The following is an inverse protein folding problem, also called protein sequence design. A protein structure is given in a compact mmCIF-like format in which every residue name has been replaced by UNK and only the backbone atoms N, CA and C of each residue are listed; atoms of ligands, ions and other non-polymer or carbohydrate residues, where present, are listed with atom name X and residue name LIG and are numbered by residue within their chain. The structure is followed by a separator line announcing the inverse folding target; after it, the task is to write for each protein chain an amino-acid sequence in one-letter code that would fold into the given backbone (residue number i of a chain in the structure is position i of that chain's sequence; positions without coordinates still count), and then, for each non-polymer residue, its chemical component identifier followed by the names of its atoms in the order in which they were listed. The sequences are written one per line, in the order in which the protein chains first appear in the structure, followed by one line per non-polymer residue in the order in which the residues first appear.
data_IF_049880903963
#
_entry.id   IF_049880903963
#
_cell.length_a   1.000
_cell.length_b   1.000
_cell.length_c   1.000
_cell.angle_alpha   90.00
_cell.angle_beta   90.00
_cell.angle_gamma   90.00
#
_symmetry.space_group_name_H-M   'P 1'
#
loop_
_entity.id
_entity.type
_entity.pdbx_description
1 polymer ?
#
# COMPACT_ATOMS: atom_id res chain seq x y z
N UNK A 1 -10.48 18.42 -46.40
CA UNK A 1 -11.17 17.26 -45.74
C UNK A 1 -10.86 15.99 -45.04
N UNK A 2 -9.32 14.69 -46.30
CA UNK A 2 -8.66 14.15 -45.95
C UNK A 2 -7.57 14.41 -44.72
N UNK A 3 -6.85 15.37 -44.40
CA UNK A 3 -6.05 16.04 -43.67
C UNK A 3 -6.81 16.19 -42.17
N UNK A 4 -8.11 16.67 -42.07
CA UNK A 4 -9.17 16.86 -40.82
C UNK A 4 -9.05 14.85 -40.46
N UNK A 5 -9.72 14.37 -41.35
CA UNK A 5 -9.63 13.10 -40.79
C UNK A 5 -8.62 12.14 -39.80
N UNK A 6 -7.31 12.67 -40.77
CA UNK A 6 -6.03 11.93 -40.56
C UNK A 6 -5.34 12.80 -39.11
N UNK A 7 -5.82 13.52 -38.84
CA UNK A 7 -5.52 14.27 -37.61
C UNK A 7 -6.45 13.69 -35.95
N UNK A 8 -7.75 13.77 -36.69
CA UNK A 8 -8.23 12.63 -35.36
C UNK A 8 -7.77 11.22 -35.36
N UNK A 9 -7.76 10.60 -36.48
CA UNK A 9 -7.05 9.19 -36.26
C UNK A 9 -5.77 8.98 -35.76
N UNK A 10 -4.99 10.06 -35.57
CA UNK A 10 -3.58 10.17 -35.19
C UNK A 10 -4.10 10.79 -33.60
N UNK A 11 -4.69 11.42 -32.97
CA UNK A 11 -5.01 11.58 -32.08
C UNK A 11 -5.58 10.10 -30.96
N UNK A 12 -6.28 9.44 -31.84
CA UNK A 12 -7.34 8.70 -31.29
C UNK A 12 -6.24 7.56 -31.05
N UNK A 13 -4.92 7.28 -31.56
CA UNK A 13 -4.21 6.26 -31.96
C UNK A 13 -3.14 6.31 -30.77
N UNK A 14 -2.94 7.45 -30.68
CA UNK A 14 -2.10 8.65 -29.50
C UNK A 14 -2.79 8.27 -28.32
N UNK A 15 -4.00 8.60 -27.85
CA UNK A 15 -4.83 8.48 -26.90
C UNK A 15 -4.88 6.95 -26.25
N UNK A 16 -5.27 5.95 -27.50
CA UNK A 16 -5.61 4.49 -27.34
C UNK A 16 -4.28 4.10 -26.80
N UNK A 17 -2.72 4.24 -27.34
CA UNK A 17 -1.90 3.66 -26.67
C UNK A 17 -1.56 4.03 -25.53
N UNK A 18 -1.88 5.30 -24.71
CA UNK A 18 -1.73 5.96 -23.66
C UNK A 18 -2.69 4.90 -22.26
N UNK A 19 -4.15 5.05 -22.88
CA UNK A 19 -4.91 4.37 -22.22
C UNK A 19 -4.31 3.00 -22.19
N UNK A 20 -3.55 2.16 -22.70
CA UNK A 20 -3.18 0.81 -23.25
C UNK A 20 -1.78 1.09 -21.86
N UNK A 21 -1.27 1.71 -21.85
CA UNK A 21 0.14 1.65 -21.01
C UNK A 21 -0.18 2.10 -19.92
N UNK A 22 -1.27 2.94 -19.74
CA UNK A 22 -1.26 3.17 -17.92
C UNK A 22 -2.64 2.68 -17.55
N UNK A 23 -3.56 1.79 -17.96
CA UNK A 23 -4.67 1.22 -17.61
C UNK A 23 -5.57 2.36 -17.45
N UNK A 24 -6.88 1.80 -17.80
CA UNK A 24 -8.05 2.64 -17.30
C UNK A 24 -8.42 3.24 -16.54
N UNK A 25 -7.41 2.25 -14.86
CA UNK A 25 -7.96 2.69 -13.63
C UNK A 25 -7.35 4.18 -13.16
N UNK A 26 -6.15 4.39 -14.00
CA UNK A 26 -5.50 5.70 -13.66
C UNK A 26 -5.99 6.99 -14.27
N UNK A 27 -6.60 7.09 -15.32
CA UNK A 27 -7.23 7.90 -16.09
C UNK A 27 -8.37 8.66 -15.61
N UNK A 28 -9.81 7.53 -14.97
CA UNK A 28 -11.10 7.84 -14.55
C UNK A 28 -10.61 8.27 -13.54
N UNK A 29 -9.86 8.01 -12.82
CA UNK A 29 -9.72 8.70 -11.43
C UNK A 29 -9.07 10.48 -11.60
N UNK A 30 -7.87 10.45 -12.58
CA UNK A 30 -8.01 11.66 -12.89
C UNK A 30 -9.18 12.61 -13.30
N UNK A 31 -9.67 12.25 -14.41
CA UNK A 31 -11.19 12.88 -15.11
C UNK A 31 -12.25 13.33 -13.70
N UNK A 32 -12.32 12.47 -12.91
CA UNK A 32 -13.05 12.91 -12.10
C UNK A 32 -12.79 13.57 -10.60
N UNK A 33 -11.24 13.83 -10.71
CA UNK A 33 -10.75 14.56 -9.94
C UNK A 33 -11.57 16.27 -10.29
N UNK A 34 -11.20 16.23 -11.43
CA UNK A 34 -11.16 17.95 -12.24
C UNK A 34 -12.67 18.19 -12.05
N UNK A 35 -13.44 17.50 -11.57
CA UNK A 35 -15.06 17.69 -11.95
C UNK A 35 -15.82 17.88 -10.65
N UNK A 36 -14.96 17.97 -9.74
CA UNK A 36 -15.11 18.54 -8.37
C UNK A 36 -14.29 19.58 -7.95
N UNK A 37 -13.62 20.61 -8.82
CA UNK A 37 -12.81 21.75 -8.12
C UNK A 37 -13.59 22.62 -8.52
N UNK A 38 -15.14 22.96 -8.45
CA UNK A 38 -15.90 23.80 -8.28
C UNK A 38 -16.80 24.25 -7.02
N UNK A 39 -16.07 24.74 -6.25
CA UNK A 39 -16.58 24.77 -4.81
C UNK A 39 -15.24 25.99 -4.10
N UNK A 40 -15.94 27.67 -4.02
CA UNK A 40 -15.24 28.52 -3.50
C UNK A 40 -14.66 28.25 -2.23
N UNK A 41 -13.21 29.47 -1.97
CA UNK A 41 -12.90 29.30 -0.92
C UNK A 41 -13.33 29.54 0.62
N UNK A 42 -13.17 28.82 1.09
CA UNK A 42 -13.23 28.87 2.98
C UNK A 42 -12.15 29.61 3.43
N UNK A 43 -11.34 30.52 3.33
CA UNK A 43 -10.21 30.92 4.09
C UNK A 43 -10.05 30.74 5.71
N UNK A 44 -10.79 30.29 6.31
CA UNK A 44 -10.94 30.46 7.83
C UNK A 44 -11.52 28.71 8.47
N UNK A 45 -10.85 27.65 8.67
CA UNK A 45 -11.54 26.27 9.45
C UNK A 45 -9.53 26.08 9.59
N UNK A 46 -9.57 26.01 10.89
CA UNK A 46 -8.21 25.41 11.52
C UNK A 46 -8.74 23.64 11.56
N UNK A 47 -7.61 22.99 10.53
CA UNK A 47 -8.03 21.98 10.19
C UNK A 47 -8.22 21.05 11.05
N UNK A 48 -9.26 20.43 11.58
CA UNK A 48 -9.52 19.55 12.56
C UNK A 48 -8.84 18.56 11.78
N UNK A 49 -8.13 17.82 13.04
CA UNK A 49 -7.78 16.56 12.52
C UNK A 49 -9.19 15.53 12.22
N UNK A 50 -9.50 15.08 11.08
CA UNK A 50 -10.35 14.07 10.66
C UNK A 50 -9.78 12.85 11.90
N UNK A 51 -11.11 13.05 12.69
CA UNK A 51 -11.86 11.63 13.26
C UNK A 51 -12.42 11.38 12.21
N UNK A 52 -11.23 10.25 11.02
CA UNK A 52 -12.22 8.84 10.97
C UNK A 52 -12.43 8.15 11.92
N UNK A 53 -13.34 8.15 11.76
CA UNK A 53 -14.30 7.46 12.88
C UNK A 53 -13.61 5.42 12.07
N UNK A 54 -12.55 5.37 12.59
CA UNK A 54 -11.76 4.01 12.34
C UNK A 54 -12.73 3.16 13.59
N UNK A 55 -13.13 2.08 12.50
CA UNK A 55 -13.62 1.01 13.43
C UNK A 55 -12.88 0.93 14.32
N UNK A 56 -13.30 0.80 15.70
CA UNK A 56 -12.30 0.70 17.08
C UNK A 56 -11.60 -1.06 16.63
N UNK A 57 -10.43 -0.61 15.90
CA UNK A 57 -9.44 -1.58 15.36
C UNK A 57 -8.30 -1.44 16.60
N UNK A 58 -8.15 -2.59 17.36
CA UNK A 58 -7.60 -2.52 18.64
C UNK A 58 -6.14 -2.09 18.40
N UNK A 59 -5.34 -0.81 18.58
CA UNK A 59 -4.16 -0.02 18.94
C UNK A 59 -3.13 -0.72 18.13
N UNK A 60 -2.85 -2.12 18.59
CA UNK A 60 -1.74 -3.07 18.45
C UNK A 60 -2.28 -3.88 17.00
N UNK A 61 -3.24 -4.08 16.54
CA UNK A 61 -3.52 -4.24 15.17
C UNK A 61 -3.21 -2.97 13.93
N UNK A 62 -3.82 -1.70 14.43
CA UNK A 62 -3.48 -0.55 13.46
C UNK A 62 -2.04 -0.75 14.19
N UNK A 63 -1.37 -0.11 14.23
CA UNK A 63 0.16 -0.50 14.32
C UNK A 63 0.83 -1.50 13.52
N UNK A 64 0.20 -3.06 13.60
CA UNK A 64 0.56 -3.68 12.53
C UNK A 64 0.07 -3.55 10.74
N UNK A 65 -0.68 -2.94 11.02
CA UNK A 65 -1.61 -2.51 9.63
C UNK A 65 -0.27 -1.30 8.66
N UNK A 66 0.22 -0.39 9.51
CA UNK A 66 0.83 1.09 9.54
C UNK A 66 2.10 0.22 8.94
N UNK A 67 2.79 -0.62 9.63
CA UNK A 67 4.02 -1.33 9.63
C UNK A 67 4.30 -1.94 8.31
N UNK A 68 3.25 -2.55 8.20
CA UNK A 68 2.55 -3.41 6.91
C UNK A 68 2.72 -2.17 5.68
N UNK A 69 2.22 -1.53 6.10
CA UNK A 69 1.88 -0.39 4.67
C UNK A 69 2.85 0.08 4.51
N UNK A 70 3.64 0.71 5.50
CA UNK A 70 5.42 1.07 5.16
C UNK A 70 5.98 0.75 4.79
N UNK A 71 6.03 -0.84 4.83
CA UNK A 71 7.15 -1.64 4.60
C UNK A 71 6.55 -2.07 2.71
N UNK A 72 5.03 -2.33 2.52
CA UNK A 72 4.72 -2.69 1.20
C UNK A 72 4.96 -1.20 -0.21
N UNK A 73 4.95 -0.48 0.59
CA UNK A 73 4.94 1.10 0.03
C UNK A 73 6.27 0.98 -0.67
N UNK A 74 7.22 0.49 0.67
CA UNK A 74 8.78 0.60 0.23
C UNK A 74 9.04 -0.26 -0.72
N UNK A 75 8.60 -1.67 -0.55
CA UNK A 75 8.99 -2.69 -1.56
C UNK A 75 8.78 -2.14 -3.13
N UNK A 76 7.34 -1.36 -3.01
CA UNK A 76 7.01 -0.93 -4.39
C UNK A 76 7.91 -0.04 -5.21
N UNK A 77 8.56 1.09 -4.09
CA UNK A 77 9.17 1.99 -4.96
C UNK A 77 10.33 1.27 -5.42
N UNK A 78 11.00 0.03 -4.23
CA UNK A 78 12.46 -0.40 -5.05
C UNK A 78 12.23 -2.06 -6.00
N UNK A 79 11.18 -1.85 -6.34
CA UNK A 79 10.68 -3.02 -7.69
C UNK A 79 10.12 -4.18 -7.22
N UNK A 80 9.95 -4.24 -6.48
CA UNK A 80 9.52 -5.53 -5.47
C UNK A 80 7.95 -5.41 -5.48
N UNK A 81 7.47 -5.67 -6.64
CA UNK A 81 5.34 -5.36 -6.35
C UNK A 81 5.21 -6.88 -6.30
N UNK A 82 5.55 -7.62 -6.49
CA UNK A 82 5.00 -9.10 -5.69
C UNK A 82 5.10 -9.18 -4.26
N UNK A 83 6.03 -8.86 -3.74
CA UNK A 83 6.20 -8.36 -1.88
C UNK A 83 5.26 -7.75 -1.33
N UNK A 84 5.19 -6.73 -2.45
CA UNK A 84 4.28 -5.64 -1.87
C UNK A 84 3.01 -6.03 -1.80
N UNK A 85 2.43 -6.47 -3.29
CA UNK A 85 0.77 -7.36 -3.36
C UNK A 85 0.56 -8.19 -2.08
N UNK A 86 1.62 -9.22 -1.84
CA UNK A 86 1.64 -10.18 -0.95
C UNK A 86 1.42 -9.48 0.76
N UNK A 87 2.22 -8.44 1.04
CA UNK A 87 2.07 -7.84 2.53
C UNK A 87 0.58 -7.32 2.34
N UNK A 88 0.53 -6.49 1.21
CA UNK A 88 -1.04 -5.33 1.21
C UNK A 88 -2.07 -6.97 1.36
N UNK A 89 -2.36 -8.50 0.42
CA UNK A 89 -2.89 -9.19 0.49
C UNK A 89 -3.23 -9.61 2.29
N UNK A 90 -2.20 -10.27 2.94
CA UNK A 90 -2.20 -10.57 4.20
C UNK A 90 -2.75 -9.51 4.74
N UNK A 91 -2.01 -8.10 5.12
CA UNK A 91 -2.78 -7.24 5.54
C UNK A 91 -4.37 -6.73 6.05
N UNK A 92 -5.31 -6.98 4.49
CA UNK A 92 -6.31 -7.01 4.22
C UNK A 92 -7.22 -8.00 4.96
N UNK A 93 -6.49 -9.52 5.17
CA UNK A 93 -6.95 -10.58 5.78
C UNK A 93 -7.38 -10.00 7.59
N UNK A 94 -6.37 -9.27 7.97
CA UNK A 94 -6.14 -8.73 9.31
C UNK A 94 -7.91 -8.42 9.48
N UNK A 95 -8.63 -7.66 9.01
CA UNK A 95 -9.55 -7.32 9.10
C UNK A 95 -10.92 -8.70 9.04
N UNK A 96 -10.67 -9.46 8.60
CA UNK A 96 -11.31 -10.51 8.62
C UNK A 96 -11.37 -11.90 9.04
N UNK A 97 -10.01 -12.20 9.46
CA UNK A 97 -9.89 -13.18 10.39
C UNK A 97 -7.94 -12.43 10.79
N UNK A 98 -7.75 -11.98 12.06
CA UNK A 98 -7.06 -11.77 12.71
C UNK A 98 -5.67 -12.44 12.86
N UNK A 99 -5.84 -13.90 13.35
CA UNK A 99 -4.54 -14.77 13.54
C UNK A 99 -4.27 -15.52 12.04
N UNK A 100 -5.27 -15.43 10.81
CA UNK A 100 -4.92 -15.77 9.54
C UNK A 100 -3.72 -14.46 9.00
N UNK A 101 -4.16 -13.37 9.06
CA UNK A 101 -3.40 -12.37 8.93
C UNK A 101 -2.38 -11.89 9.18
N UNK A 102 -2.31 -12.01 10.65
CA UNK A 102 -0.82 -12.70 11.27
C UNK A 102 -0.13 -13.42 10.66
N UNK A 103 0.04 -14.44 10.77
CA UNK A 103 0.24 -15.58 10.05
C UNK A 103 0.93 -15.45 8.51
N UNK A 104 -0.48 -14.99 7.92
CA UNK A 104 0.59 -14.73 6.41
C UNK A 104 1.22 -13.65 6.44
N UNK A 105 1.48 -12.55 7.25
CA UNK A 105 2.59 -11.24 7.63
C UNK A 105 3.80 -12.04 8.44
N UNK A 106 4.04 -13.04 8.74
CA UNK A 106 4.91 -13.43 9.61
C UNK A 106 5.88 -14.70 8.11
N UNK A 107 4.78 -15.16 7.28
CA UNK A 107 5.71 -15.87 6.19
C UNK A 107 6.36 -15.32 5.29
N UNK A 108 5.49 -13.53 4.82
CA UNK A 108 5.95 -13.09 3.87
C UNK A 108 7.29 -12.55 4.47
N UNK A 109 7.77 -12.08 5.80
CA UNK A 109 8.74 -11.36 6.49
C UNK A 109 9.59 -12.07 6.30
N UNK A 110 9.29 -13.41 6.62
CA UNK A 110 10.92 -14.65 6.27
C UNK A 110 11.37 -14.67 4.72
N UNK A 111 10.40 -14.52 4.07
CA UNK A 111 10.73 -14.19 2.46
C UNK A 111 11.19 -13.04 2.31
N UNK A 112 10.98 -11.99 3.13
CA UNK A 112 11.53 -10.51 2.42
C UNK A 112 12.88 -10.23 2.86
N UNK A 113 13.24 -11.05 4.25
CA UNK A 113 14.75 -11.16 4.83
C UNK A 113 15.77 -11.60 3.80
N UNK A 114 15.17 -12.53 2.66
CA UNK A 114 16.27 -12.80 2.25
C UNK A 114 16.38 -12.49 0.56
N UNK A 115 15.44 -11.02 0.49
CA UNK A 115 15.79 -9.88 -0.06
C UNK A 115 17.11 -9.18 -0.45
N UNK A 116 17.84 -9.22 -1.46
CA UNK A 116 18.88 -8.59 -1.17
C UNK A 116 18.79 -7.44 -2.23
N UNK A 117 18.99 -6.24 -1.19
CA UNK A 117 19.36 -4.63 -1.95
C UNK A 117 20.52 -4.57 -2.29
N UNK A 118 21.14 -4.08 -3.51
CA UNK A 118 22.11 -3.73 -3.95
C UNK A 118 22.58 -2.79 -2.68
N UNK A 119 22.11 -1.74 -2.59
CA UNK A 119 22.52 -0.51 -1.61
C UNK A 119 22.63 -0.55 -0.47
N UNK A 120 23.73 -0.13 0.06
CA UNK A 120 24.03 -0.98 2.03
C UNK A 120 22.98 0.13 2.99
N UNK A 121 22.65 1.71 2.31
CA UNK A 121 21.76 2.28 2.55
C UNK A 121 20.49 1.70 2.90
N UNK A 122 20.01 1.23 1.36
CA UNK A 122 18.91 0.90 1.03
C UNK A 122 18.27 -0.79 2.31
N UNK A 123 19.39 -1.37 1.93
CA UNK A 123 19.37 -2.40 2.64
C UNK A 123 19.18 -2.62 4.37
N UNK A 124 19.83 -1.43 4.85
CA UNK A 124 19.50 -1.02 6.81
C UNK A 124 17.95 -0.51 6.43
N UNK A 125 17.38 0.04 6.09
CA UNK A 125 16.17 0.97 5.76
C UNK A 125 15.39 -0.64 5.80
N UNK A 126 15.32 -1.43 4.76
CA UNK A 126 14.88 -2.21 4.75
C UNK A 126 14.48 -3.49 6.17
N UNK A 127 16.05 -3.21 7.02
CA UNK A 127 15.85 -4.21 7.58
C UNK A 127 15.12 -3.38 8.75
N UNK A 128 15.30 -2.46 8.79
CA UNK A 128 14.61 -1.42 10.25
C UNK A 128 12.81 -1.66 9.82
N UNK A 129 12.17 -1.39 8.81
CA UNK A 129 11.11 -1.79 8.38
C UNK A 129 10.75 -2.85 8.20
N UNK A 130 11.26 -4.06 7.91
CA UNK A 130 10.94 -5.08 8.47
C UNK A 130 10.85 -5.58 9.98
N UNK A 131 11.73 -5.10 10.79
CA UNK A 131 12.14 -4.90 11.93
C UNK A 131 10.79 -4.64 12.64
N UNK A 132 9.90 -3.29 12.22
CA UNK A 132 9.23 -2.36 12.69
C UNK A 132 8.03 -3.23 12.81
N UNK A 133 7.65 -3.74 11.49
CA UNK A 133 6.41 -4.50 11.39
C UNK A 133 6.74 -6.44 12.27
N UNK A 134 7.54 -6.87 11.86
CA UNK A 134 8.05 -8.30 12.89
C UNK A 134 7.83 -7.89 14.58
N UNK A 135 8.23 -6.60 15.32
CA UNK A 135 7.93 -6.11 16.59
C UNK A 135 6.77 -6.27 16.72
N UNK A 136 5.75 -5.12 16.13
CA UNK A 136 4.45 -5.33 15.79
C UNK A 136 3.86 -6.21 15.94
N UNK A 137 4.01 -7.26 14.95
CA UNK A 137 3.05 -8.56 14.76
C UNK A 137 3.59 -9.58 15.96
N UNK A 138 4.39 -9.90 16.82
CA UNK A 138 4.88 -10.73 17.72
C UNK A 138 4.06 -10.07 19.06
N UNK A 139 4.34 -8.77 18.97
CA UNK A 139 3.36 -7.80 20.18
C UNK A 139 1.80 -8.18 20.18
N UNK A 140 1.38 -7.98 18.57
CA UNK A 140 0.10 -9.03 18.77
C UNK A 140 -0.59 -10.40 18.52
N UNK A 141 0.49 -11.02 18.48
CA UNK A 141 0.48 -12.75 18.74
C UNK A 141 0.18 -12.45 20.05
N UNK A 142 1.42 -12.20 20.56
CA UNK A 142 1.45 -12.32 22.67
C UNK A 142 0.01 -12.12 23.14
N UNK A 143 -0.67 -11.53 22.31
CA UNK A 143 -2.03 -10.49 23.06
C UNK A 143 -2.88 -11.46 22.84
N UNK A 144 -3.10 -12.36 21.69
CA UNK A 144 -3.55 -13.23 21.11
C UNK A 144 -3.61 -14.63 21.53
N UNK A 145 -2.61 -14.46 21.93
CA UNK A 145 -2.41 -15.96 23.07
C UNK A 145 -1.95 -16.80 21.59
N UNK A 146 -2.14 -16.48 20.74
CA UNK A 146 -1.28 -17.43 19.14
C UNK A 146 -0.40 -17.74 19.59
N UNK A 147 1.10 -17.99 20.18
CA UNK A 147 1.99 -18.64 20.36
C UNK A 147 2.02 -19.83 19.69
N UNK A 148 3.03 -20.37 19.16
CA UNK A 148 4.05 -21.07 19.24
C UNK A 148 5.36 -19.99 19.14
N UNK A 149 5.91 -18.87 20.02
CA UNK A 149 7.24 -18.42 20.38
C UNK A 149 8.67 -18.69 21.01
N UNK A 150 8.49 -20.04 21.22
CA UNK A 150 9.28 -20.72 21.95
C UNK A 150 10.65 -21.11 21.41
N UNK A 151 11.62 -20.12 20.31
CA UNK A 151 12.91 -20.58 20.21
C UNK A 151 13.57 -21.87 20.55
N UNK A 152 14.30 -22.42 19.48
CA UNK A 152 15.23 -23.30 19.88
C UNK A 152 16.18 -22.67 20.39
#
# INVERSE_FOLDING_TARGET
MLEAIVAVVVVLLIATGVLLMFGPRTVFGKIRSLRNRASVPALFEPRRPRDVVQRAVNPKTQRVLVAAARLANWMRAHGHEEVSREIRSSAARIMANEPAGLYALQTTLRRVRVVNVTDSASQERLKTLAGELQTAVKDRFEQLELLPFRKP
#
